data_IF_374829098179
#
_entry.id   IF_374829098179
#
_cell.length_a   1.000
_cell.length_b   1.000
_cell.length_c   1.000
_cell.angle_alpha   90.00
_cell.angle_beta   90.00
_cell.angle_gamma   90.00
#
_symmetry.space_group_name_H-M   'P 1'
#
loop_
_entity.id
_entity.type
_entity.pdbx_description
1 polymer ?
#
# COMPACT_ATOMS: atom_id res chain seq x y z
N UNK A 1 -1.23 -45.17 -50.18
CA UNK A 1 -0.61 -45.00 -48.80
C UNK A 1 -1.59 -43.30 -48.23
N UNK A 2 -2.03 -43.62 -46.83
CA UNK A 2 -2.63 -42.97 -46.46
C UNK A 2 -1.94 -41.82 -44.96
N UNK A 3 -1.46 -41.22 -45.14
CA UNK A 3 -0.58 -40.11 -44.20
C UNK A 3 -1.80 -39.47 -43.36
N UNK A 4 -1.25 -40.29 -41.91
CA UNK A 4 -1.96 -40.44 -40.75
C UNK A 4 -0.92 -38.62 -40.06
N UNK A 5 -1.97 -38.01 -40.27
CA UNK A 5 -1.37 -36.44 -39.47
C UNK A 5 -1.98 -36.47 -38.07
N UNK A 6 -0.90 -37.22 -37.28
CA UNK A 6 -1.25 -36.98 -35.68
C UNK A 6 -0.91 -35.43 -35.28
N UNK A 7 -2.65 -34.51 -34.91
CA UNK A 7 -2.38 -33.61 -34.42
C UNK A 7 -2.45 -33.50 -32.83
N UNK A 8 -0.92 -33.22 -32.40
CA UNK A 8 -0.59 -33.44 -30.85
C UNK A 8 -1.40 -32.39 -30.10
N UNK A 9 -2.45 -32.07 -29.63
CA UNK A 9 -3.04 -31.21 -29.02
C UNK A 9 -2.35 -31.38 -27.61
N UNK A 10 -1.36 -30.14 -27.77
CA UNK A 10 -0.93 -29.37 -26.25
C UNK A 10 -1.71 -28.43 -25.67
N UNK A 11 -2.21 -29.54 -24.29
CA UNK A 11 -3.26 -28.37 -23.59
C UNK A 11 -2.03 -28.03 -22.62
N UNK A 12 -1.56 -26.76 -22.70
CA UNK A 12 -0.85 -25.66 -21.77
C UNK A 12 -1.96 -25.84 -20.58
N UNK A 13 -1.96 -26.39 -19.71
CA UNK A 13 -2.82 -25.59 -18.15
C UNK A 13 -1.83 -24.62 -17.71
N UNK A 14 -2.30 -23.59 -17.40
CA UNK A 14 -2.22 -22.16 -16.97
C UNK A 14 -2.34 -22.31 -15.64
N UNK A 15 -1.50 -23.20 -15.04
CA UNK A 15 -1.49 -23.22 -13.30
C UNK A 15 -1.07 -21.51 -12.72
N UNK A 16 -2.49 -21.27 -12.60
CA UNK A 16 -2.93 -20.19 -11.83
C UNK A 16 -2.12 -20.36 -10.71
N UNK A 17 -0.94 -20.25 -10.56
CA UNK A 17 -0.42 -20.28 -8.76
C UNK A 17 -0.99 -18.84 -8.42
N UNK A 18 -2.33 -18.99 -7.60
CA UNK A 18 -2.45 -17.97 -6.57
C UNK A 18 -1.99 -18.22 -5.24
N UNK A 19 -1.07 -17.47 -5.02
CA UNK A 19 -0.49 -17.00 -3.77
C UNK A 19 -1.93 -17.52 -2.50
N UNK A 20 -1.78 -18.73 -1.96
CA UNK A 20 -2.70 -19.34 -1.26
C UNK A 20 -2.13 -19.78 0.10
N UNK A 21 -2.33 -19.36 1.22
CA UNK A 21 -1.51 -19.31 2.87
C UNK A 21 -1.72 -20.41 2.76
N UNK A 22 -0.30 -20.85 3.63
CA UNK A 22 -0.24 -22.58 3.74
C UNK A 22 -1.75 -23.29 4.90
N UNK A 23 -1.79 -24.13 3.99
CA UNK A 23 -3.30 -25.10 4.67
C UNK A 23 -3.02 -25.41 6.29
N UNK A 24 -4.56 -24.81 6.64
CA UNK A 24 -4.71 -24.11 8.01
C UNK A 24 -3.80 -22.86 9.14
N UNK A 25 -3.08 -22.13 7.93
CA UNK A 25 -3.18 -20.79 8.45
C UNK A 25 -3.58 -19.81 9.21
N UNK A 26 -5.18 -20.03 8.74
CA UNK A 26 -6.27 -19.22 9.75
C UNK A 26 -7.09 -20.10 10.54
N UNK A 27 -6.97 -21.27 10.84
CA UNK A 27 -7.78 -21.95 11.57
C UNK A 27 -8.13 -21.98 12.70
N UNK A 28 -7.43 -21.24 13.77
CA UNK A 28 -7.55 -20.06 15.11
C UNK A 28 -8.79 -19.31 15.00
N UNK A 29 -8.65 -18.55 13.87
CA UNK A 29 -9.88 -17.39 13.22
C UNK A 29 -10.62 -17.91 12.64
N UNK A 30 -11.04 -19.20 12.26
CA UNK A 30 -11.88 -19.60 11.70
C UNK A 30 -13.40 -19.56 12.59
N UNK A 31 -14.53 -18.73 12.26
CA UNK A 31 -15.49 -18.21 12.69
C UNK A 31 -15.74 -17.36 13.90
N UNK A 32 -14.56 -16.99 14.17
CA UNK A 32 -14.24 -15.80 14.65
C UNK A 32 -15.00 -14.34 14.57
N UNK A 33 -14.80 -13.13 15.29
CA UNK A 33 -15.10 -12.02 14.52
C UNK A 33 -14.72 -11.16 16.17
N UNK A 34 -15.17 -9.84 15.56
CA UNK A 34 -14.61 -8.85 16.48
C UNK A 34 -13.47 -8.72 17.06
N UNK A 35 -13.40 -8.37 18.17
CA UNK A 35 -11.90 -8.09 18.95
C UNK A 35 -11.44 -9.49 18.84
N UNK A 36 -11.83 -10.49 19.73
CA UNK A 36 -10.86 -11.73 18.85
C UNK A 36 -10.65 -12.33 18.10
N UNK A 37 -11.06 -12.00 16.79
CA UNK A 37 -10.33 -12.12 15.52
C UNK A 37 -9.23 -11.12 15.54
N UNK A 38 -9.74 -10.30 15.79
CA UNK A 38 -8.11 -8.90 15.49
C UNK A 38 -7.02 -9.79 16.25
N UNK A 39 -7.33 -10.41 17.47
CA UNK A 39 -6.46 -10.72 18.09
C UNK A 39 -5.60 -11.98 17.84
N UNK A 40 -6.38 -12.77 17.21
CA UNK A 40 -6.07 -14.03 16.84
C UNK A 40 -5.06 -13.78 15.25
N UNK A 41 -5.89 -12.89 14.44
CA UNK A 41 -4.91 -12.62 13.16
C UNK A 41 -4.04 -12.17 13.72
N UNK A 42 -3.58 -10.82 14.56
CA UNK A 42 -2.77 -10.20 14.76
C UNK A 42 -1.79 -11.26 15.57
N UNK A 43 -1.96 -12.49 16.23
CA UNK A 43 -0.95 -13.79 16.62
C UNK A 43 -0.54 -14.26 15.37
N UNK A 44 -1.70 -14.71 14.21
CA UNK A 44 -1.04 -15.37 13.13
C UNK A 44 0.01 -14.29 12.16
N UNK A 45 -0.14 -13.30 12.40
CA UNK A 45 0.58 -12.12 11.60
C UNK A 45 1.38 -11.25 11.83
N UNK A 46 1.98 -11.36 13.13
CA UNK A 46 2.72 -10.60 13.90
C UNK A 46 4.26 -10.86 13.69
N UNK A 47 4.69 -11.89 13.26
CA UNK A 47 6.42 -12.51 13.26
C UNK A 47 6.38 -12.63 11.75
N UNK A 48 7.39 -11.30 11.20
CA UNK A 48 7.66 -10.75 10.02
C UNK A 48 9.38 -11.03 9.88
N UNK A 49 9.82 -10.76 8.79
CA UNK A 49 11.16 -10.58 8.66
C UNK A 49 11.20 -8.59 8.57
N UNK A 50 11.82 -8.15 9.32
CA UNK A 50 12.15 -6.74 9.36
C UNK A 50 13.27 -6.32 8.62
N UNK A 51 12.49 -5.88 7.89
CA UNK A 51 13.32 -5.17 6.35
C UNK A 51 14.24 -3.76 7.51
N UNK A 52 15.44 -3.43 6.63
CA UNK A 52 16.18 -2.30 6.80
C UNK A 52 15.71 -1.33 5.50
N UNK A 53 15.90 0.03 6.33
CA UNK A 53 14.86 1.20 5.78
C UNK A 53 15.50 0.94 4.14
N UNK A 54 16.72 0.90 3.88
CA UNK A 54 17.62 0.86 2.59
C UNK A 54 16.97 -0.36 1.66
N UNK A 55 16.56 -1.39 2.46
CA UNK A 55 16.20 -2.55 1.68
C UNK A 55 14.97 -2.62 0.82
N UNK A 56 13.71 -1.49 1.36
CA UNK A 56 12.46 -0.80 0.62
C UNK A 56 12.81 -0.90 -0.88
N UNK A 57 13.96 -0.37 -1.28
CA UNK A 57 14.20 0.07 -3.12
C UNK A 57 14.12 -1.10 -3.86
N UNK A 58 14.99 -2.00 -2.95
CA UNK A 58 14.90 -3.48 -3.65
C UNK A 58 13.27 -4.82 -3.84
N UNK A 59 12.63 -4.33 -2.61
CA UNK A 59 12.06 -5.15 -2.35
C UNK A 59 10.82 -4.62 -3.16
N UNK A 60 10.36 -3.16 -3.71
CA UNK A 60 9.54 -2.47 -4.69
C UNK A 60 9.97 -2.82 -6.11
N UNK A 61 10.90 -3.62 -6.35
CA UNK A 61 11.12 -4.07 -7.65
C UNK A 61 10.78 -5.32 -7.49
N UNK A 62 9.66 -5.99 -6.92
CA UNK A 62 9.25 -7.35 -6.68
C UNK A 62 7.73 -7.61 -6.48
N UNK A 63 7.79 -6.24 -4.93
CA UNK A 63 6.27 -5.98 -4.99
C UNK A 63 5.76 -5.04 -5.43
N UNK A 64 6.29 -3.71 -6.27
CA UNK A 64 5.72 -2.92 -6.86
C UNK A 64 6.29 -2.85 -8.31
N UNK A 65 6.23 -3.67 -8.49
CA UNK A 65 6.75 -3.68 -10.31
C UNK A 65 5.13 -3.64 -11.38
N UNK A 66 5.16 -2.87 -12.23
CA UNK A 66 3.91 -3.52 -13.86
C UNK A 66 4.59 -4.40 -14.80
N UNK A 67 3.70 -4.53 -15.38
CA UNK A 67 4.03 -5.48 -16.05
C UNK A 67 5.20 -4.90 -17.32
N UNK A 68 4.71 -4.17 -17.55
CA UNK A 68 6.32 -3.18 -18.30
C UNK A 68 7.20 -3.11 -17.54
N UNK A 69 7.81 -3.68 -16.60
CA UNK A 69 8.99 -2.91 -15.63
C UNK A 69 8.60 -1.91 -14.81
N UNK A 70 7.82 -1.11 -15.44
CA UNK A 70 7.94 0.37 -14.37
C UNK A 70 7.02 0.32 -12.84
N UNK A 71 7.49 1.02 -12.54
CA UNK A 71 7.03 1.23 -11.02
C UNK A 71 5.63 1.16 -10.87
N UNK A 72 5.03 0.89 -10.30
CA UNK A 72 3.56 0.82 -9.99
C UNK A 72 3.17 1.54 -8.98
N UNK A 73 3.25 3.28 -9.32
CA UNK A 73 2.72 4.46 -8.45
C UNK A 73 1.00 4.55 -8.05
N UNK A 74 0.61 4.55 -7.42
CA UNK A 74 -0.75 4.64 -7.11
C UNK A 74 -1.37 6.13 -6.94
N UNK A 75 -0.32 6.97 -6.76
CA UNK A 75 -0.82 8.53 -6.40
C UNK A 75 -0.54 9.32 -7.76
N UNK A 76 -0.05 8.37 -8.64
CA UNK A 76 0.20 10.13 -10.03
C UNK A 76 0.41 9.14 -11.29
N UNK A 77 -0.11 9.30 -12.61
CA UNK A 77 -0.12 8.95 -13.51
C UNK A 77 0.98 8.42 -14.47
N UNK A 78 2.48 8.99 -13.50
CA UNK A 78 4.30 8.89 -14.09
C UNK A 78 4.49 7.46 -14.46
N UNK A 79 5.44 7.18 -15.28
CA UNK A 79 5.98 6.05 -15.18
C UNK A 79 7.23 6.37 -14.99
N UNK A 80 7.93 5.55 -13.93
CA UNK A 80 9.31 5.70 -12.86
C UNK A 80 9.75 4.14 -13.39
N UNK A 81 11.17 4.52 -13.55
CA UNK A 81 12.21 3.58 -13.91
C UNK A 81 12.92 2.86 -12.38
N UNK A 82 12.77 1.99 -12.16
CA UNK A 82 13.38 1.68 -10.89
C UNK A 82 14.71 1.78 -10.66
N UNK A 83 15.59 2.73 -9.47
CA UNK A 83 16.89 2.98 -9.54
C UNK A 83 17.28 4.39 -10.15
N UNK A 84 16.66 4.56 -11.48
CA UNK A 84 17.11 5.79 -12.32
C UNK A 84 16.43 7.12 -11.74
N UNK A 85 14.71 6.50 -11.22
CA UNK A 85 13.88 7.89 -11.02
C UNK A 85 13.91 7.47 -9.71
N UNK A 86 14.25 7.14 -8.88
CA UNK A 86 14.19 6.98 -7.21
C UNK A 86 15.08 8.17 -6.79
N UNK A 87 14.02 8.76 -5.75
CA UNK A 87 14.82 10.19 -4.59
C UNK A 87 15.98 9.21 -3.76
N UNK A 88 17.11 10.48 -4.54
CA UNK A 88 18.59 10.22 -3.71
C UNK A 88 18.81 11.52 -2.89
N UNK A 89 17.84 12.11 -2.41
CA UNK A 89 17.43 13.41 -1.69
C UNK A 89 17.90 14.96 -2.26
N UNK A 90 17.76 14.65 -3.38
CA UNK A 90 17.32 16.24 -4.57
C UNK A 90 16.58 15.42 -5.84
N UNK A 91 15.87 17.11 -6.37
CA UNK A 91 15.00 16.52 -7.13
C UNK A 91 13.51 16.27 -6.92
N UNK A 92 12.73 16.05 -7.51
CA UNK A 92 11.19 15.88 -6.81
C UNK A 92 10.71 16.85 -6.61
N UNK A 93 10.49 18.15 -7.07
CA UNK A 93 9.69 19.31 -7.04
C UNK A 93 8.64 19.38 -8.11
N UNK A 94 8.80 18.58 -9.07
CA UNK A 94 7.15 18.26 -9.46
C UNK A 94 6.97 16.97 -10.12
N UNK A 95 5.64 16.79 -10.12
CA UNK A 95 5.33 15.25 -10.74
C UNK A 95 6.00 14.82 -11.54
N UNK A 96 6.04 13.77 -11.88
CA UNK A 96 7.23 12.69 -12.96
C UNK A 96 8.32 12.81 -12.81
N UNK A 97 8.95 13.66 -11.98
CA UNK A 97 10.37 13.89 -11.38
C UNK A 97 11.64 12.83 -11.06
N UNK A 98 10.85 12.21 -9.39
CA UNK A 98 11.01 11.28 -9.30
C UNK A 98 10.19 10.39 -8.12
N UNK A 99 10.40 9.44 -7.52
CA UNK A 99 9.50 8.69 -7.09
C UNK A 99 10.22 8.56 -5.46
N UNK A 100 9.47 8.08 -4.08
CA UNK A 100 10.06 7.58 -3.04
C UNK A 100 9.33 6.60 -2.42
N UNK A 101 9.55 6.69 -1.16
CA UNK A 101 9.13 5.44 -0.28
C UNK A 101 7.56 6.60 0.52
N UNK A 102 6.47 5.78 0.12
CA UNK A 102 5.11 6.96 1.03
C UNK A 102 4.41 5.58 1.84
N UNK A 103 4.66 6.34 3.37
CA UNK A 103 3.74 5.64 4.61
C UNK A 103 2.63 5.76 4.30
N UNK A 104 1.84 4.95 3.63
CA UNK A 104 0.17 5.22 3.12
C UNK A 104 -0.47 5.35 4.80
N UNK A 105 0.19 4.95 5.53
CA UNK A 105 0.07 4.63 7.34
C UNK A 105 0.65 5.61 7.93
N UNK A 106 0.78 6.93 7.95
CA UNK A 106 1.65 8.35 8.16
C UNK A 106 2.60 7.49 9.22
N UNK A 107 4.16 7.86 9.36
CA UNK A 107 4.71 7.15 9.93
C UNK A 107 5.18 8.23 11.64
N UNK A 108 4.31 9.39 11.15
CA UNK A 108 4.35 10.28 12.57
C UNK A 108 3.13 9.71 13.42
N UNK A 109 2.18 9.22 12.78
CA UNK A 109 1.44 8.45 13.98
C UNK A 109 1.74 7.71 14.84
N UNK A 110 3.08 6.45 14.30
CA UNK A 110 3.87 5.70 15.38
C UNK A 110 4.84 6.80 15.83
N UNK A 111 5.21 7.88 15.37
CA UNK A 111 6.69 8.44 16.02
C UNK A 111 7.66 7.33 15.01
N UNK A 112 7.75 7.36 13.86
CA UNK A 112 8.93 6.52 12.98
C UNK A 112 9.29 5.33 13.52
N UNK A 113 8.44 5.03 14.55
CA UNK A 113 8.85 3.74 15.36
C UNK A 113 9.30 2.16 14.35
N UNK A 114 10.06 1.36 14.62
CA UNK A 114 10.34 -0.10 14.34
C UNK A 114 9.35 -0.96 14.91
N UNK A 115 9.43 -1.74 14.07
CA UNK A 115 9.19 -2.58 13.06
C UNK A 115 8.21 -1.54 12.16
N UNK A 116 7.80 -1.18 12.40
CA UNK A 116 6.82 -0.38 11.67
C UNK A 116 7.04 0.17 10.35
N UNK A 117 7.95 1.26 10.62
CA UNK A 117 8.53 2.23 9.63
C UNK A 117 9.29 1.34 8.67
N UNK A 118 9.50 0.17 8.78
CA UNK A 118 9.88 -0.67 7.70
C UNK A 118 9.36 -1.39 6.66
N UNK A 119 7.76 -1.74 7.88
CA UNK A 119 7.24 -2.43 7.27
C UNK A 119 6.58 -2.57 5.57
N UNK A 120 7.18 -2.98 4.92
CA UNK A 120 6.37 -3.31 3.21
C UNK A 120 5.25 -3.44 2.94
N UNK A 121 4.11 -3.93 3.58
CA UNK A 121 2.68 -3.89 3.56
C UNK A 121 2.24 -2.36 3.55
N UNK A 122 2.55 -1.42 3.93
CA UNK A 122 1.99 -0.46 3.94
C UNK A 122 2.68 0.96 3.17
N UNK A 123 3.60 0.39 2.98
CA UNK A 123 5.18 1.15 2.07
C UNK A 123 4.56 0.85 0.66
N UNK A 124 4.92 2.45 -0.14
CA UNK A 124 4.50 2.09 -1.32
C UNK A 124 5.49 3.09 -2.18
N UNK A 125 6.11 2.56 -3.23
CA UNK A 125 6.63 3.49 -4.45
C UNK A 125 5.57 4.42 -4.98
N UNK A 126 5.58 5.62 -4.18
CA UNK A 126 4.65 6.85 -5.09
C UNK A 126 5.61 7.79 -5.70
N UNK A 127 4.83 8.76 -6.37
CA UNK A 127 5.52 10.40 -6.96
C UNK A 127 5.98 11.06 -5.73
N UNK A 128 6.70 11.15 -5.57
CA UNK A 128 7.54 12.40 -4.69
C UNK A 128 6.82 13.51 -4.79
N UNK A 129 6.16 14.48 -5.59
CA UNK A 129 5.73 15.76 -5.27
C UNK A 129 4.57 15.23 -4.47
N UNK A 130 3.55 14.37 -5.24
CA UNK A 130 2.47 14.05 -4.48
C UNK A 130 2.24 13.81 -3.15
N UNK A 131 3.30 12.71 -2.95
CA UNK A 131 3.51 12.23 -1.08
C UNK A 131 3.80 13.30 -0.47
N UNK A 132 4.43 14.43 -1.16
CA UNK A 132 5.00 15.37 -0.25
C UNK A 132 3.98 16.72 0.17
N UNK A 133 2.74 16.43 -0.77
CA UNK A 133 1.56 17.13 -0.99
C UNK A 133 0.56 16.34 0.15
N UNK A 134 0.63 14.84 -0.28
CA UNK A 134 -0.88 14.35 1.04
C UNK A 134 0.04 14.31 2.52
N UNK A 135 1.75 14.26 2.57
CA UNK A 135 1.75 14.51 3.82
C UNK A 135 1.40 13.73 4.66
N UNK A 136 0.86 13.61 5.92
CA UNK A 136 0.30 12.78 6.94
C UNK A 136 -1.43 12.68 6.89
N UNK A 137 -1.91 13.44 5.74
CA UNK A 137 -3.69 13.44 6.28
C UNK A 137 -3.98 12.50 5.58
N UNK A 138 -4.86 12.21 6.76
CA UNK A 138 -6.13 11.10 6.62
C UNK A 138 -6.40 10.23 4.76
N UNK A 139 -6.69 9.62 4.70
CA UNK A 139 -7.69 8.89 3.35
C UNK A 139 -8.72 9.50 3.94
N UNK A 140 -9.39 9.99 2.78
CA UNK A 140 -10.44 10.42 3.00
C UNK A 140 -11.84 11.59 1.83
N UNK A 141 -12.73 11.71 0.87
CA UNK A 141 -13.91 11.78 0.55
C UNK A 141 -13.34 13.66 0.37
N UNK A 142 -12.86 14.14 -0.29
CA UNK A 142 -12.86 15.42 -1.28
C UNK A 142 -13.92 16.05 -1.31
N UNK A 143 -14.40 17.23 -0.78
CA UNK A 143 -15.93 18.33 -0.91
C UNK A 143 -14.71 19.29 -1.75
N UNK A 144 -14.24 20.10 -1.66
CA UNK A 144 -13.49 21.00 -2.35
C UNK A 144 -11.87 20.47 -2.51
N UNK A 145 -11.22 20.40 -3.31
CA UNK A 145 -10.22 19.78 -4.07
C UNK A 145 -9.03 21.31 -3.88
N UNK A 146 -7.96 21.19 -2.93
CA UNK A 146 -7.26 22.03 -3.35
C UNK A 146 -5.69 21.71 -4.45
N UNK A 147 -5.73 20.58 -4.42
CA UNK A 147 -4.74 19.82 -5.25
C UNK A 147 -5.35 18.37 -5.94
N UNK A 148 -4.84 17.87 -7.01
CA UNK A 148 -5.12 17.38 -7.93
C UNK A 148 -3.81 16.67 -8.61
N UNK A 149 -3.90 15.74 -8.63
CA UNK A 149 -2.69 14.92 -9.23
C UNK A 149 -3.27 14.39 -10.80
N UNK A 150 -2.05 13.89 -11.47
CA UNK A 150 -2.10 13.59 -12.90
C UNK A 150 -2.96 12.05 -13.03
N UNK A 151 -3.13 11.50 -12.12
CA UNK A 151 -4.19 10.56 -12.00
C UNK A 151 -5.34 10.37 -11.69
N UNK A 152 -5.99 12.26 -11.07
CA UNK A 152 -7.03 12.11 -10.27
C UNK A 152 -6.99 12.53 -8.92
N UNK A 153 -5.96 11.79 -8.37
CA UNK A 153 -5.96 11.63 -6.35
C UNK A 153 -5.98 13.38 -6.50
N UNK A 154 -6.38 13.40 -4.87
CA UNK A 154 -6.84 15.11 -4.67
C UNK A 154 -6.86 14.81 -3.19
N UNK A 155 -6.39 16.02 -2.76
CA UNK A 155 -6.09 16.65 -1.27
C UNK A 155 -7.27 17.62 -1.72
N UNK A 156 -8.06 17.59 -0.04
CA UNK A 156 -8.81 19.38 0.28
C UNK A 156 -9.62 18.95 1.43
N UNK A 157 -10.40 19.95 1.44
CA UNK A 157 -11.27 19.54 2.74
C UNK A 157 -12.36 18.28 2.68
N UNK A 158 -12.81 17.92 3.91
CA UNK A 158 -12.96 16.28 4.09
C UNK A 158 -14.98 16.28 3.66
N UNK A 159 -15.40 15.97 2.27
CA UNK A 159 -17.16 16.17 2.15
C UNK A 159 -17.46 15.24 3.51
N UNK A 160 -16.78 14.49 3.99
CA UNK A 160 -17.52 13.89 5.14
C UNK A 160 -18.45 14.96 6.56
N UNK A 161 -19.50 14.73 6.81
CA UNK A 161 -20.00 16.07 7.74
C UNK A 161 -19.45 16.09 9.55
N UNK A 162 -18.75 14.70 9.55
CA UNK A 162 -18.31 14.09 10.70
C UNK A 162 -16.89 14.85 11.28
N UNK A 163 -16.41 15.21 10.24
CA UNK A 163 -14.65 15.71 9.80
C UNK A 163 -14.74 17.18 8.71
N UNK A 164 -14.01 18.34 9.80
CA UNK A 164 -13.65 19.26 8.81
C UNK A 164 -12.89 19.54 8.18
N UNK A 165 -11.50 18.57 8.79
CA UNK A 165 -10.18 18.60 8.32
C UNK A 165 -9.76 18.23 6.72
N UNK A 166 -8.55 18.48 6.74
CA UNK A 166 -7.84 17.85 5.41
C UNK A 166 -7.62 16.50 4.95
N UNK A 167 -8.05 16.17 4.12
CA UNK A 167 -7.91 14.77 3.45
C UNK A 167 -7.45 14.51 2.14
N UNK A 168 -6.93 13.32 2.01
CA UNK A 168 -6.23 13.03 0.88
C UNK A 168 -6.99 12.32 0.25
N UNK A 169 -7.57 12.04 -1.38
CA UNK A 169 -8.85 10.91 -1.74
C UNK A 169 -7.65 10.30 -2.60
N UNK A 170 -7.40 9.30 -2.72
CA UNK A 170 -6.75 8.61 -3.89
C UNK A 170 -8.11 8.07 -4.94
N UNK A 171 -7.54 8.02 -6.08
CA UNK A 171 -8.54 7.94 -6.91
C UNK A 171 -9.42 6.18 -7.13
N UNK A 172 -10.72 6.27 -7.15
CA UNK A 172 -11.22 4.73 -6.64
C UNK A 172 -11.01 3.26 -6.68
N UNK A 173 -9.88 3.53 -7.94
CA UNK A 173 -9.19 1.94 -7.79
C UNK A 173 -8.02 1.54 -6.97
N UNK A 174 -7.78 2.40 -6.35
CA UNK A 174 -6.76 2.39 -4.98
C UNK A 174 -7.22 2.64 -3.45
N UNK A 175 -8.50 2.67 -3.63
CA UNK A 175 -9.56 3.11 -2.34
C UNK A 175 -9.35 2.10 -1.41
N UNK A 176 -9.62 1.13 -2.12
CA UNK A 176 -9.65 -0.71 -1.74
C UNK A 176 -8.35 -0.76 -0.73
N UNK A 177 -7.08 -0.46 -1.93
CA UNK A 177 -5.82 -1.25 -1.13
C UNK A 177 -5.59 -0.56 -0.06
N UNK A 178 -5.97 0.67 0.02
CA UNK A 178 -5.20 1.85 1.04
C UNK A 178 -6.33 1.12 2.29
N UNK A 179 -7.67 0.95 2.76
CA UNK A 179 -8.43 0.51 3.11
C UNK A 179 -7.51 -0.54 4.02
N UNK A 180 -7.59 -1.67 2.97
CA UNK A 180 -6.93 -2.92 3.61
C UNK A 180 -5.48 -3.07 4.33
N UNK A 181 -5.00 -1.73 3.90
CA UNK A 181 -3.31 -1.28 4.76
C UNK A 181 -4.01 -0.81 6.15
N UNK A 182 -4.95 0.04 5.86
CA UNK A 182 -5.41 0.41 7.33
C UNK A 182 -5.42 -0.73 8.14
N UNK A 183 -6.52 -1.64 7.82
CA UNK A 183 -6.95 -2.61 8.56
C UNK A 183 -5.70 -3.33 8.53
N UNK A 184 -4.77 -3.91 8.57
CA UNK A 184 -3.52 -4.49 8.09
C UNK A 184 -2.77 -4.22 9.31
N UNK A 185 -2.38 -2.61 9.80
CA UNK A 185 -1.73 -1.75 10.33
C UNK A 185 -2.06 -2.05 11.79
N UNK A 186 -3.56 -1.90 11.76
CA UNK A 186 -4.21 -1.92 13.36
C UNK A 186 -4.11 -3.32 13.63
N UNK A 187 -4.56 -4.14 12.65
CA UNK A 187 -4.49 -5.58 12.96
C UNK A 187 -2.67 -5.94 13.52
N UNK A 188 -1.83 -6.02 12.94
CA UNK A 188 -0.76 -6.38 12.81
C UNK A 188 0.21 -5.98 14.21
N UNK A 189 -0.52 -4.84 14.47
CA UNK A 189 0.39 -4.56 15.44
C UNK A 189 -0.67 -3.56 16.77
N UNK A 190 -1.53 -4.84 16.88
CA UNK A 190 -2.74 -4.64 17.49
C UNK A 190 -2.44 -3.79 19.19
N UNK A 191 -1.44 -4.88 19.60
CA UNK A 191 -0.84 -4.92 20.77
C UNK A 191 0.56 -3.58 21.14
N UNK A 192 0.16 -2.86 20.09
CA UNK A 192 0.92 -1.30 20.10
C UNK A 192 0.06 0.20 19.84
N UNK A 193 -1.23 -0.46 19.31
CA UNK A 193 -2.05 0.46 18.65
C UNK A 193 -2.37 1.86 19.39
N UNK A 194 -2.71 1.53 20.71
CA UNK A 194 -3.24 1.97 21.34
C UNK A 194 -1.91 3.15 22.10
N UNK A 195 -1.08 3.36 21.68
CA UNK A 195 -0.41 4.03 22.25
C UNK A 195 0.22 5.15 21.08
N UNK A 196 -0.26 4.85 19.90
CA UNK A 196 -0.01 5.54 18.38
C UNK A 196 -0.73 6.96 18.75
N UNK A 197 0.03 7.93 17.89
CA UNK A 197 -0.38 9.07 18.41
C UNK A 197 -2.29 9.73 18.13
N UNK A 198 -2.87 10.85 18.87
CA UNK A 198 -3.83 11.18 18.64
C UNK A 198 -4.42 11.44 17.14
N UNK A 199 -3.36 11.95 16.44
CA UNK A 199 -3.69 12.40 15.23
C UNK A 199 -4.26 11.21 14.07
N UNK A 200 -4.42 9.93 14.36
CA UNK A 200 -4.43 8.95 13.72
C UNK A 200 -6.20 9.28 14.19
N UNK A 201 -6.38 8.74 15.54
CA UNK A 201 -7.99 9.17 16.20
C UNK A 201 -8.60 10.00 15.32
N UNK A 202 -8.02 11.43 15.10
CA UNK A 202 -8.85 12.41 14.60
C UNK A 202 -9.03 12.12 13.28
N UNK A 203 -8.28 11.35 12.51
CA UNK A 203 -8.75 11.32 10.53
C UNK A 203 -9.73 9.88 10.54
N UNK A 204 -10.07 9.21 11.40
CA UNK A 204 -11.19 7.96 11.05
C UNK A 204 -12.37 8.62 11.59
#
# INVERSE_FOLDING_TARGET
>A
MKKIILTLLLSITVLLVLAQPPSGYYNNAEGKHGEELMQLLHTIIKDHTVLEYSDLWTTFTYTDKKEDGTVWDMYSSCSFTFGDDQDSGSGGTSECDKYNREHSFPQSWFNSANPMRTDIFHIYPTDKKVNSVRENYPFGEVGNSSYTSSNGSKLGTSSYTGYSGTVFEPIDEYKGDFARTYFYMVTRYYDVVEEWSAEMLNGT
#
